data_IF_307723055744
#
_entry.id   IF_307723055744
#
_cell.length_a   1.000
_cell.length_b   1.000
_cell.length_c   1.000
_cell.angle_alpha   90.00
_cell.angle_beta   90.00
_cell.angle_gamma   90.00
#
_symmetry.space_group_name_H-M   'P 1'
#
loop_
_entity.id
_entity.type
_entity.pdbx_description
1 polymer ?
#
# COMPACT_ATOMS: atom_id res chain seq x y z
N UNK A 1 -22.14 -12.44 21.97
CA UNK A 1 -21.11 -13.23 21.31
C UNK A 1 -21.08 -12.74 19.73
N UNK A 2 -19.82 -12.55 19.45
CA UNK A 2 -19.40 -12.25 17.39
C UNK A 2 -19.88 -13.02 16.91
N UNK A 3 -20.43 -14.20 16.25
CA UNK A 3 -20.69 -15.05 15.45
C UNK A 3 -19.27 -14.79 14.13
N UNK A 4 -18.57 -15.76 14.33
CA UNK A 4 -17.54 -15.80 13.43
C UNK A 4 -18.17 -15.98 12.13
N UNK A 5 -18.10 -15.39 11.06
CA UNK A 5 -18.86 -15.58 9.74
C UNK A 5 -17.67 -16.56 9.21
N UNK A 6 -18.58 -17.90 8.75
CA UNK A 6 -17.56 -18.59 7.99
C UNK A 6 -16.90 -18.43 6.89
N UNK A 7 -15.94 -18.40 6.21
CA UNK A 7 -15.37 -18.42 5.24
C UNK A 7 -16.24 -19.48 4.08
N UNK A 8 -16.82 -18.76 3.08
CA UNK A 8 -17.41 -19.65 1.93
C UNK A 8 -16.97 -19.13 0.58
N UNK A 9 -17.52 -19.88 -0.38
CA UNK A 9 -17.43 -19.11 -1.70
C UNK A 9 -18.13 -17.97 -2.33
N UNK A 10 -18.62 -17.20 -1.17
CA UNK A 10 -19.11 -16.06 -1.20
C UNK A 10 -18.43 -14.97 -0.78
N UNK A 11 -17.23 -15.59 -0.04
CA UNK A 11 -16.46 -14.12 1.03
C UNK A 11 -15.54 -13.68 0.25
N UNK A 12 -15.26 -12.45 -0.07
CA UNK A 12 -14.69 -11.17 -0.85
C UNK A 12 -13.12 -11.71 -0.79
N UNK A 13 -12.35 -12.05 -1.23
CA UNK A 13 -10.92 -11.99 -1.58
C UNK A 13 -10.21 -10.44 -1.43
N UNK A 14 -9.39 -10.35 -0.31
CA UNK A 14 -8.35 -9.55 -0.88
C UNK A 14 -6.91 -9.55 -0.36
N UNK A 15 -5.83 -9.04 -0.83
CA UNK A 15 -4.41 -9.91 -0.45
C UNK A 15 -3.62 -8.53 -0.45
N UNK A 16 -2.34 -8.99 0.11
CA UNK A 16 -1.17 -8.25 -0.15
C UNK A 16 -0.31 -8.97 -0.86
N UNK A 17 0.81 -8.39 -1.78
CA UNK A 17 1.60 -9.32 -2.66
C UNK A 17 3.01 -8.11 -1.81
N UNK A 18 4.26 -8.98 -2.09
CA UNK A 18 5.85 -8.87 -1.76
C UNK A 18 6.68 -10.11 -1.89
N UNK A 19 8.13 -9.51 -2.09
CA UNK A 19 8.86 -10.36 -1.51
C UNK A 19 9.42 -10.16 -0.34
N UNK A 20 9.69 -10.56 1.00
CA UNK A 20 8.29 -11.78 0.88
C UNK A 20 7.54 -10.91 1.59
N UNK A 21 6.36 -11.42 1.60
CA UNK A 21 5.06 -10.52 2.50
C UNK A 21 4.56 -11.46 3.41
N UNK A 22 5.08 -12.72 3.34
CA UNK A 22 4.23 -13.32 4.78
C UNK A 22 4.73 -13.03 6.41
N UNK A 23 5.76 -11.92 6.33
CA UNK A 23 5.60 -11.09 7.60
C UNK A 23 4.81 -9.91 7.95
N UNK A 24 3.94 -9.68 6.65
CA UNK A 24 3.53 -8.44 6.71
C UNK A 24 2.00 -8.33 8.22
N UNK A 25 1.79 -7.39 8.55
CA UNK A 25 0.93 -7.08 9.26
C UNK A 25 -0.74 -6.82 8.92
N UNK A 26 -0.27 -6.47 7.83
CA UNK A 26 -1.35 -6.42 6.96
C UNK A 26 -3.26 -7.12 7.36
N UNK A 27 -2.84 -9.09 7.05
CA UNK A 27 -3.87 -9.69 7.41
C UNK A 27 -4.29 -9.54 8.19
N UNK A 28 -3.39 -9.39 9.79
CA UNK A 28 -4.17 -9.15 11.25
C UNK A 28 -4.99 -7.49 11.01
N UNK A 29 -4.45 -6.77 10.20
CA UNK A 29 -5.01 -5.50 10.41
C UNK A 29 -6.32 -5.83 9.63
N UNK A 30 -6.70 -6.24 8.26
CA UNK A 30 -7.81 -5.83 8.10
C UNK A 30 -8.61 -6.85 8.31
N UNK A 31 -8.42 -8.23 8.33
CA UNK A 31 -9.17 -9.50 8.81
C UNK A 31 -10.15 -8.85 10.81
N UNK A 32 -8.99 -8.17 11.10
CA UNK A 32 -9.84 -7.76 12.45
C UNK A 32 -10.95 -6.54 12.46
N UNK A 33 -10.22 -5.16 10.84
CA UNK A 33 -11.47 -4.34 10.88
C UNK A 33 -12.55 -5.15 9.84
N UNK A 34 -12.32 -6.02 9.18
CA UNK A 34 -13.86 -6.64 8.41
C UNK A 34 -14.61 -7.24 9.59
N UNK A 35 -13.98 -8.29 10.31
CA UNK A 35 -14.69 -8.14 11.75
C UNK A 35 -15.45 -7.01 11.95
N UNK A 36 -15.26 -6.11 12.42
CA UNK A 36 -15.49 -5.00 13.05
C UNK A 36 -16.85 -4.32 12.60
N UNK A 37 -16.65 -4.42 10.91
CA UNK A 37 -17.68 -3.74 10.09
C UNK A 37 -18.58 -4.65 9.55
N UNK A 38 -18.40 -5.94 10.45
CA UNK A 38 -19.00 -7.44 9.95
C UNK A 38 -19.39 -7.44 8.15
N UNK A 39 -18.17 -7.41 7.50
CA UNK A 39 -18.00 -7.34 5.88
C UNK A 39 -17.55 -8.83 6.02
N UNK A 40 -18.33 -10.01 5.04
CA UNK A 40 -17.64 -10.86 4.51
C UNK A 40 -16.53 -10.86 3.50
N UNK A 41 -15.37 -10.44 4.04
CA UNK A 41 -14.21 -10.45 3.52
C UNK A 41 -12.79 -11.30 4.08
N UNK A 42 -11.87 -11.66 3.24
CA UNK A 42 -10.56 -12.20 3.80
C UNK A 42 -9.96 -11.44 3.24
N UNK A 43 -7.95 -11.36 4.28
CA UNK A 43 -7.38 -10.66 3.69
C UNK A 43 -6.32 -11.50 3.99
N UNK A 44 -5.82 -11.87 2.77
CA UNK A 44 -4.39 -12.94 2.72
C UNK A 44 -3.13 -12.28 2.52
N UNK A 45 -1.91 -12.74 2.82
CA UNK A 45 -0.48 -12.49 2.58
C UNK A 45 0.08 -13.37 1.46
N UNK A 46 0.83 -13.28 0.42
CA UNK A 46 1.83 -13.80 -1.28
C UNK A 46 2.72 -13.23 -1.10
N UNK A 47 3.75 -14.36 -0.86
CA UNK A 47 5.07 -14.24 -1.44
C UNK A 47 5.07 -13.97 -3.16
N UNK A 48 5.81 -13.37 -3.77
CA UNK A 48 5.10 -13.07 -4.95
C UNK A 48 6.59 -12.80 -5.63
N UNK A 49 7.27 -13.57 -6.31
CA UNK A 49 9.09 -13.01 -6.93
C UNK A 49 8.28 -12.06 -8.08
N UNK A 50 9.08 -11.00 -8.64
CA UNK A 50 9.04 -10.03 -9.28
C UNK A 50 8.99 -10.45 -10.55
N UNK A 51 9.25 -11.52 -11.11
CA UNK A 51 9.64 -12.30 -12.42
C UNK A 51 7.83 -12.91 -12.75
N UNK A 52 7.27 -12.96 -11.41
CA UNK A 52 5.82 -13.38 -10.95
C UNK A 52 4.41 -11.92 -11.33
N UNK A 53 5.33 -10.95 -11.17
CA UNK A 53 4.43 -9.81 -10.76
C UNK A 53 2.99 -9.73 -11.81
N UNK A 54 3.58 -9.46 -13.11
CA UNK A 54 2.52 -9.61 -14.30
C UNK A 54 1.50 -10.54 -13.92
N UNK A 55 2.09 -11.56 -13.90
CA UNK A 55 0.66 -13.16 -13.72
C UNK A 55 0.28 -12.78 -12.41
N UNK A 56 0.57 -12.12 -11.33
CA UNK A 56 -0.21 -12.39 -10.01
C UNK A 56 -1.15 -10.59 -10.34
N UNK A 57 -0.88 -9.93 -10.96
CA UNK A 57 -2.08 -8.33 -11.15
C UNK A 57 -2.33 -8.88 -12.10
N UNK A 58 -2.67 -9.80 -12.98
CA UNK A 58 -3.70 -10.51 -14.12
C UNK A 58 -4.48 -11.29 -13.60
N UNK A 59 -4.33 -12.26 -12.31
CA UNK A 59 -4.48 -13.34 -11.82
C UNK A 59 -5.65 -12.63 -10.70
N UNK A 60 -5.03 -11.34 -10.41
CA UNK A 60 -6.14 -10.51 -9.50
C UNK A 60 -7.69 -10.82 -10.17
N UNK A 61 -7.80 -10.59 -11.42
CA UNK A 61 -9.11 -10.46 -12.33
C UNK A 61 -10.03 -11.61 -12.55
N UNK A 62 -8.62 -12.90 -12.90
CA UNK A 62 -9.33 -13.86 -13.41
C UNK A 62 -9.59 -15.00 -11.93
N UNK A 63 -9.21 -14.34 -10.76
CA UNK A 63 -9.69 -15.08 -9.57
C UNK A 63 -11.09 -14.28 -8.40
N UNK A 64 -11.01 -13.24 -9.28
CA UNK A 64 -12.35 -12.24 -8.64
C UNK A 64 -11.40 -11.62 -7.73
N UNK A 65 -9.99 -11.43 -6.78
CA UNK A 65 -9.84 -10.80 -5.92
C UNK A 65 -10.39 -8.95 -6.24
N UNK A 66 -10.93 -8.71 -4.75
CA UNK A 66 -11.33 -7.00 -4.93
C UNK A 66 -10.35 -6.05 -5.05
N UNK A 67 -9.76 -6.19 -4.34
CA UNK A 67 -8.38 -5.68 -3.80
C UNK A 67 -7.08 -6.33 -3.23
N UNK A 68 -6.22 -5.36 -3.81
CA UNK A 68 -4.79 -6.13 -3.51
C UNK A 68 -3.92 -4.85 -3.25
N UNK A 69 -2.74 -5.00 -2.44
CA UNK A 69 -1.87 -4.21 -1.79
C UNK A 69 -0.73 -4.65 -2.09
N UNK A 70 0.57 -3.79 -2.21
CA UNK A 70 1.50 -4.09 -2.78
C UNK A 70 2.75 -3.74 -1.71
N UNK A 71 3.28 -4.46 -0.98
CA UNK A 71 5.08 -3.82 -0.54
C UNK A 71 5.98 -4.25 -1.57
N UNK A 72 7.28 -3.82 -0.76
CA UNK A 72 8.38 -4.21 -1.90
C UNK A 72 8.71 -5.36 -2.25
N UNK A 73 9.16 -5.83 -4.00
CA UNK A 73 9.91 -4.58 -4.79
C UNK A 73 8.94 -4.21 -5.45
N UNK A 74 7.58 -4.63 -5.47
CA UNK A 74 6.68 -4.47 -6.59
C UNK A 74 6.26 -2.73 -6.84
N UNK A 75 6.00 -2.24 -5.98
CA UNK A 75 5.63 -0.67 -6.09
C UNK A 75 5.50 0.05 -7.10
N UNK A 76 6.63 -0.17 -7.88
CA UNK A 76 7.12 0.75 -8.95
C UNK A 76 7.10 -0.11 -10.32
N UNK A 77 7.20 -1.32 -10.32
CA UNK A 77 7.14 -2.03 -11.61
C UNK A 77 5.63 -1.94 -11.53
N UNK A 78 4.92 -2.36 -10.87
CA UNK A 78 3.46 -2.56 -10.72
C UNK A 78 2.45 -1.47 -12.21
N UNK A 79 3.13 -0.47 -11.92
CA UNK A 79 3.11 1.06 -12.59
C UNK A 79 2.20 0.15 -13.97
N UNK A 80 3.38 -0.23 -14.19
CA UNK A 80 3.12 -0.98 -16.04
C UNK A 80 2.28 -1.74 -16.23
N UNK A 81 1.26 -2.50 -15.27
CA UNK A 81 0.43 -3.00 -15.44
C UNK A 81 -0.98 -2.28 -15.32
N UNK A 82 -1.15 -0.69 -14.96
CA UNK A 82 -2.19 -0.18 -14.17
C UNK A 82 -2.96 0.70 -15.75
N UNK A 83 -4.02 0.46 -15.79
CA UNK A 83 -5.02 1.27 -16.54
C UNK A 83 -5.10 2.77 -16.38
N UNK A 84 -5.14 3.11 -14.74
CA UNK A 84 -5.35 4.46 -14.21
C UNK A 84 -4.34 4.12 -13.06
N UNK A 85 -3.95 5.28 -13.07
CA UNK A 85 -2.86 5.52 -12.08
C UNK A 85 -3.51 7.24 -10.85
N UNK A 86 -3.68 7.26 -10.05
CA UNK A 86 -3.95 8.36 -8.87
C UNK A 86 -3.16 9.26 -9.72
N UNK A 87 -3.05 10.64 -9.68
CA UNK A 87 -2.32 11.61 -9.48
C UNK A 87 -1.04 11.66 -8.33
N UNK A 88 -1.48 11.31 -7.10
CA UNK A 88 -0.68 11.23 -5.99
C UNK A 88 0.44 9.95 -6.41
N UNK A 89 0.13 8.74 -6.76
CA UNK A 89 0.57 7.47 -6.74
C UNK A 89 1.61 7.67 -7.92
N UNK A 90 1.09 8.54 -9.27
CA UNK A 90 1.97 9.00 -10.03
C UNK A 90 3.40 10.15 -10.18
N UNK A 91 2.51 10.96 -9.32
CA UNK A 91 4.04 12.23 -8.60
C UNK A 91 4.77 11.27 -8.05
N UNK A 92 4.59 10.47 -6.83
CA UNK A 92 5.56 9.26 -5.78
C UNK A 92 5.99 8.02 -6.83
N UNK A 93 5.74 7.93 -8.06
CA UNK A 93 6.24 6.62 -9.08
C UNK A 93 6.24 5.76 -7.91
N UNK A 94 5.06 5.32 -7.40
CA UNK A 94 4.45 4.01 -6.80
C UNK A 94 3.22 3.83 -6.48
N UNK A 95 3.07 2.51 -6.65
CA UNK A 95 1.59 2.62 -6.78
C UNK A 95 1.36 1.01 -5.49
N UNK A 96 0.54 1.21 -4.10
CA UNK A 96 0.38 0.36 -3.13
C UNK A 96 -0.70 -0.38 -3.17
N UNK A 97 -1.51 -0.05 -3.72
CA UNK A 97 -2.97 -0.37 -3.68
C UNK A 97 -3.35 -0.37 -4.82
N UNK A 98 -4.32 -1.65 -4.69
CA UNK A 98 -4.87 -1.90 -6.94
C UNK A 98 -6.20 -2.32 -6.68
N UNK A 99 -7.45 -1.93 -7.12
CA UNK A 99 -8.60 -1.96 -7.24
C UNK A 99 -8.90 -2.42 -9.14
N UNK A 100 -9.78 -3.04 -8.79
CA UNK A 100 -10.74 -3.05 -10.16
C UNK A 100 -12.36 -2.86 -10.36
N UNK A 101 -11.97 -1.34 -11.44
CA UNK A 101 -13.53 -1.17 -11.72
C UNK A 101 -13.63 -1.06 -13.13
N UNK A 102 -14.72 -1.91 -13.55
CA UNK A 102 -15.07 -1.75 -14.50
C UNK A 102 -14.88 -2.79 -15.68
N UNK A 103 -13.16 -4.00 -14.98
CA UNK A 103 -13.00 -4.62 -15.93
C UNK A 103 -11.30 -3.92 -15.89
N UNK A 104 -10.83 -2.46 -15.07
CA UNK A 104 -9.76 -1.91 -15.87
C UNK A 104 -9.01 -2.02 -14.03
N UNK A 105 -7.77 -2.10 -13.92
CA UNK A 105 -6.84 -1.57 -13.01
C UNK A 105 -6.93 0.10 -12.84
N UNK A 106 -6.93 0.05 -11.33
CA UNK A 106 -6.75 1.44 -10.86
C UNK A 106 -6.00 1.15 -9.97
N UNK A 107 -4.41 1.85 -9.58
CA UNK A 107 -3.46 2.06 -8.98
C UNK A 107 -3.56 3.49 -8.03
N UNK A 108 -3.48 3.03 -6.54
CA UNK A 108 -3.31 4.15 -5.88
C UNK A 108 -2.24 4.14 -4.95
N UNK A 109 -1.57 5.32 -4.23
CA UNK A 109 -0.79 5.14 -2.82
C UNK A 109 -1.34 5.64 -1.82
N UNK A 110 -1.35 4.94 -0.70
CA UNK A 110 -1.58 5.08 0.52
C UNK A 110 -0.83 5.78 1.59
N UNK A 111 0.59 5.38 1.14
CA UNK A 111 1.54 5.60 2.34
C UNK A 111 1.98 6.74 2.51
N UNK A 112 1.54 7.26 1.38
CA UNK A 112 2.09 9.12 1.53
C UNK A 112 0.84 9.78 2.37
N UNK A 113 -0.64 9.64 2.30
CA UNK A 113 -1.94 10.20 3.57
C UNK A 113 -1.84 9.31 4.35
N UNK A 114 -1.32 8.37 4.74
CA UNK A 114 -1.21 7.11 5.73
C UNK A 114 -0.28 7.98 7.03
N UNK A 115 1.03 8.19 6.43
CA UNK A 115 2.00 8.77 7.23
C UNK A 115 2.24 10.50 7.92
N UNK A 116 1.68 11.12 6.74
CA UNK A 116 1.23 12.07 7.04
C UNK A 116 -0.38 12.23 8.31
N UNK A 117 -1.28 11.41 8.10
CA UNK A 117 -2.18 11.36 8.92
C UNK A 117 -2.14 10.89 10.53
N UNK A 118 -0.88 9.80 10.56
CA UNK A 118 -0.05 9.49 11.51
C UNK A 118 0.91 10.38 12.46
N UNK A 119 1.63 11.34 11.83
CA UNK A 119 2.43 12.46 11.96
C UNK A 119 1.66 13.24 12.77
N UNK A 120 0.37 14.20 12.15
CA UNK A 120 -0.76 14.83 12.49
C UNK A 120 -1.31 14.72 13.54
N UNK A 121 -1.94 13.25 14.01
CA UNK A 121 -2.32 13.11 15.06
C UNK A 121 -1.21 13.03 15.97
N UNK A 122 0.26 13.39 16.29
CA UNK A 122 1.22 12.99 16.91
C UNK A 122 1.60 14.38 16.98
N UNK A 123 1.20 15.58 16.72
CA UNK A 123 1.46 17.06 16.85
C UNK A 123 2.20 17.08 15.77
N UNK A 124 1.97 16.95 14.61
CA UNK A 124 3.09 17.34 13.47
C UNK A 124 3.11 19.05 13.53
N UNK A 125 4.54 19.34 13.60
CA UNK A 125 4.95 21.37 13.52
C UNK A 125 4.87 21.52 11.94
N UNK A 126 4.65 21.94 10.99
CA UNK A 126 5.55 22.03 9.92
C UNK A 126 6.40 22.77 9.66
N UNK A 127 6.61 23.64 11.13
CA UNK A 127 7.90 25.01 11.12
C UNK A 127 8.55 24.47 11.67
N UNK A 128 8.93 23.06 12.30
CA UNK A 128 10.06 21.83 12.79
C UNK A 128 10.71 21.74 11.54
N UNK A 129 12.22 21.27 11.78
CA UNK A 129 13.04 20.39 11.08
C UNK A 129 12.23 19.08 10.96
N UNK A 130 12.71 18.06 10.04
CA UNK A 130 12.62 16.90 10.36
C UNK A 130 13.83 16.08 9.63
N UNK A 131 14.36 15.15 10.02
CA UNK A 131 15.02 14.37 10.13
C UNK A 131 14.37 12.35 9.61
N UNK A 132 14.65 12.73 8.08
CA UNK A 132 14.43 11.17 7.80
C UNK A 132 15.01 9.96 7.26
N UNK A 133 15.61 8.60 8.36
CA UNK A 133 16.02 8.14 8.00
C UNK A 133 15.92 6.64 7.55
N UNK A 134 16.64 7.03 6.27
CA UNK A 134 16.27 6.04 5.06
C UNK A 134 16.25 6.33 3.69
N UNK A 135 16.22 6.15 2.41
CA UNK A 135 16.06 6.68 1.27
C UNK A 135 14.47 5.85 0.58
N UNK A 136 14.23 4.44 1.22
CA UNK A 136 13.60 3.91 0.33
C UNK A 136 12.16 4.09 0.16
N UNK A 137 11.38 3.39 -0.51
CA UNK A 137 9.88 3.98 -0.91
C UNK A 137 8.64 4.84 0.11
N UNK A 138 9.21 4.01 1.22
CA UNK A 138 8.44 4.82 2.48
C UNK A 138 9.00 6.04 3.04
N UNK A 139 9.98 5.97 2.65
CA UNK A 139 10.66 7.61 2.85
C UNK A 139 10.51 8.62 1.66
N UNK A 140 10.30 8.19 0.46
CA UNK A 140 9.78 8.95 -0.65
C UNK A 140 8.70 9.43 -0.21
N UNK A 141 7.57 8.63 0.28
CA UNK A 141 6.09 8.91 0.26
C UNK A 141 6.32 9.80 1.74
N UNK A 142 6.77 9.49 2.50
CA UNK A 142 6.68 10.60 4.02
C UNK A 142 7.20 12.04 3.27
N UNK A 143 8.88 11.60 2.75
CA UNK A 143 8.99 12.93 2.23
C UNK A 143 8.22 14.20 1.43
N UNK A 144 7.85 13.10 0.39
CA UNK A 144 6.36 14.30 -0.41
C UNK A 144 5.68 14.83 0.70
N UNK A 145 4.65 13.64 1.55
CA UNK A 145 3.94 14.26 2.40
C UNK A 145 4.67 15.12 3.39
N UNK A 146 5.29 15.37 3.64
CA UNK A 146 6.41 16.60 4.45
C UNK A 146 6.26 17.91 3.56
N UNK A 147 6.50 17.69 2.07
CA UNK A 147 7.02 18.94 1.44
C UNK A 147 5.54 19.37 1.15
N UNK A 148 4.58 18.92 0.59
CA UNK A 148 3.30 18.85 0.59
C UNK A 148 2.58 19.57 1.42
N UNK A 149 2.62 19.48 2.37
CA UNK A 149 2.02 20.37 4.02
C UNK A 149 3.47 21.44 4.50
N UNK A 150 4.05 21.74 3.56
CA UNK A 150 5.03 22.89 3.88
C UNK A 150 5.75 22.94 4.25
N UNK A 151 6.44 21.67 5.30
CA UNK A 151 7.62 21.46 5.79
C UNK A 151 9.30 22.24 4.78
N UNK A 152 9.62 22.76 5.89
CA UNK A 152 10.56 23.96 5.23
C UNK A 152 12.10 23.29 5.41
N UNK A 153 12.23 22.14 6.09
CA UNK A 153 13.30 21.60 6.50
C UNK A 153 13.08 20.15 6.58
N UNK A 154 13.96 19.29 5.62
CA UNK A 154 13.68 18.05 5.95
C UNK A 154 15.00 17.33 5.58
N UNK A 155 15.94 16.55 6.61
CA UNK A 155 17.04 16.32 6.50
C UNK A 155 16.80 14.52 5.97
N UNK A 156 17.42 13.90 4.74
CA UNK A 156 17.57 12.60 4.66
C UNK A 156 18.59 12.33 4.91
N UNK A 157 18.64 10.92 5.99
CA UNK A 157 20.25 10.29 6.03
C UNK A 157 20.05 8.82 5.63
N UNK A 158 20.62 8.64 4.83
CA UNK A 158 20.72 7.48 4.28
C UNK A 158 22.37 6.62 4.13
N UNK A 159 22.40 5.35 4.31
CA UNK A 159 23.54 4.44 4.06
C UNK A 159 24.48 4.94 2.63
N UNK A 160 23.43 5.01 1.73
CA UNK A 160 24.07 4.86 0.32
C UNK A 160 23.64 6.56 -0.24
N UNK A 161 24.29 7.19 -0.95
CA UNK A 161 24.07 8.67 -1.15
C UNK A 161 23.67 8.56 -2.31
N UNK A 162 23.83 7.88 -3.12
CA UNK A 162 23.73 7.11 -4.32
C UNK A 162 21.87 7.22 -4.79
N UNK A 163 20.99 7.24 -3.71
CA UNK A 163 19.63 6.27 -3.76
C UNK A 163 18.62 7.95 -2.87
#
# INVERSE_FOLDING_TARGET
>A
MVHEKAITGNTSLYCIIGMPAHHSLSPTIHNAMYKKLGMDAVFLAFDVAPEDLKSAVYGMKAYGIKGMTLTSPHKQEVMKYMDHIDPLAKELGAVNGIVIKNGKFYGYNTDEPGSIMSLERHGMNTKAGYALFGAGGAARAIAFGLAHKGVKSLYIINRTLEH
#
